data_IF_394029745441
#
_entry.id   IF_394029745441
#
_cell.length_a   1.000
_cell.length_b   1.000
_cell.length_c   1.000
_cell.angle_alpha   90.00
_cell.angle_beta   90.00
_cell.angle_gamma   90.00
#
_symmetry.space_group_name_H-M   'P 1'
#
loop_
_entity.id
_entity.type
_entity.pdbx_description
1 polymer ?
#
# COMPACT_ATOMS: atom_id res chain seq x y z
N UNK A 1 -16.42 17.81 11.28
CA UNK A 1 -17.09 17.48 10.43
C UNK A 1 -17.16 16.09 10.31
N UNK A 2 -18.19 15.20 9.19
CA UNK A 2 -18.36 13.98 8.81
C UNK A 2 -17.92 13.95 7.89
N UNK A 3 -16.80 12.48 7.59
CA UNK A 3 -16.06 11.92 6.24
C UNK A 3 -16.66 11.08 5.83
N UNK A 4 -17.05 10.74 4.64
CA UNK A 4 -17.05 9.50 4.29
C UNK A 4 -16.06 8.85 3.04
N UNK A 5 -15.26 7.47 3.18
CA UNK A 5 -14.51 7.30 2.84
C UNK A 5 -15.03 6.12 1.98
N UNK A 6 -15.24 6.01 0.39
CA UNK A 6 -16.07 5.08 -0.66
C UNK A 6 -14.57 4.60 -1.26
N UNK A 7 -14.39 3.39 -1.42
CA UNK A 7 -13.63 2.12 -1.94
C UNK A 7 -14.13 1.05 -1.99
N UNK A 8 -14.08 0.16 -3.23
CA UNK A 8 -14.14 -1.34 -3.15
C UNK A 8 -14.38 -1.87 -1.96
N UNK A 9 -13.13 -1.92 -0.93
CA UNK A 9 -13.35 -2.51 0.09
C UNK A 9 -12.11 -2.00 1.30
N UNK A 10 -12.48 -2.06 2.56
CA UNK A 10 -11.64 -1.90 3.59
C UNK A 10 -10.13 -2.29 3.45
N UNK A 11 -9.06 -1.50 2.74
CA UNK A 11 -7.74 -1.58 2.97
C UNK A 11 -7.03 -0.98 3.64
N UNK A 12 -5.97 -2.19 4.43
CA UNK A 12 -5.26 -1.97 5.85
C UNK A 12 -4.74 -0.10 5.46
N UNK A 13 -4.33 0.32 4.23
CA UNK A 13 -3.55 1.68 4.10
C UNK A 13 -4.95 2.40 4.51
N UNK A 14 -6.04 2.25 4.79
CA UNK A 14 -6.79 3.52 5.27
C UNK A 14 -7.33 3.28 6.78
N UNK A 15 -6.72 2.40 7.61
CA UNK A 15 -6.42 2.19 8.96
C UNK A 15 -6.40 3.48 9.77
N UNK A 16 -4.72 4.08 9.21
CA UNK A 16 -3.85 5.38 10.08
C UNK A 16 -4.91 6.75 9.43
N UNK A 17 -5.21 6.55 8.13
CA UNK A 17 -5.58 8.02 7.74
C UNK A 17 -7.02 7.99 8.44
N UNK A 18 -8.24 6.77 9.07
CA UNK A 18 -9.46 7.08 9.32
C UNK A 18 -9.29 7.20 10.97
N UNK A 19 -7.96 6.53 11.40
CA UNK A 19 -7.62 6.73 12.58
C UNK A 19 -7.23 8.22 13.48
N UNK A 20 -6.68 8.63 12.34
CA UNK A 20 -6.33 10.42 12.80
C UNK A 20 -7.57 11.11 12.53
N UNK A 21 -8.71 10.60 11.64
CA UNK A 21 -9.54 11.63 11.65
C UNK A 21 -10.14 11.83 13.04
N UNK A 22 -10.65 10.24 13.49
CA UNK A 22 -11.32 10.15 14.41
C UNK A 22 -10.84 10.11 15.99
N UNK A 23 -9.17 10.16 16.26
CA UNK A 23 -8.33 11.28 16.94
C UNK A 23 -8.98 12.32 16.89
N UNK A 24 -8.92 13.42 16.00
CA UNK A 24 -9.45 14.86 15.75
C UNK A 24 -10.46 14.69 16.20
N UNK A 25 -11.65 14.03 16.58
CA UNK A 25 -12.97 14.63 17.34
C UNK A 25 -13.95 14.40 15.64
N UNK A 26 -13.39 13.96 14.51
CA UNK A 26 -14.13 13.93 13.19
C UNK A 26 -15.08 12.51 13.20
N UNK A 27 -16.15 12.55 12.27
CA UNK A 27 -16.89 10.84 12.79
C UNK A 27 -16.46 10.41 11.18
N UNK A 28 -16.20 9.03 10.93
CA UNK A 28 -16.03 8.50 9.92
C UNK A 28 -16.44 7.36 9.36
N UNK A 29 -17.59 7.50 8.00
CA UNK A 29 -18.09 6.26 7.70
C UNK A 29 -17.44 5.97 6.82
N UNK A 30 -17.73 4.49 5.99
CA UNK A 30 -17.05 3.77 5.35
C UNK A 30 -17.95 3.01 3.74
N UNK A 31 -17.85 3.48 2.89
CA UNK A 31 -19.34 2.65 1.87
C UNK A 31 -18.08 1.83 1.14
N UNK A 32 -18.66 0.28 0.90
CA UNK A 32 -17.58 -0.68 0.43
C UNK A 32 -18.48 -1.54 -0.87
N UNK A 33 -17.69 -2.12 -1.50
CA UNK A 33 -18.86 -3.06 -2.38
C UNK A 33 -18.97 -4.27 -1.84
N UNK A 34 -17.62 -4.64 -1.45
CA UNK A 34 -17.45 -6.04 -0.37
C UNK A 34 -16.30 -5.97 0.96
N UNK A 35 -16.64 -6.88 1.48
CA UNK A 35 -15.72 -6.67 2.83
C UNK A 35 -14.40 -8.08 2.73
N UNK A 36 -13.26 -7.93 2.69
CA UNK A 36 -12.07 -8.76 2.61
C UNK A 36 -11.56 -9.78 3.71
N UNK A 37 -11.17 -10.48 3.92
CA UNK A 37 -10.79 -11.80 4.89
C UNK A 37 -10.08 -11.08 5.85
N UNK A 38 -9.09 -10.63 5.59
CA UNK A 38 -8.01 -9.88 6.04
C UNK A 38 -8.38 -8.71 6.59
N UNK A 39 -9.15 -8.05 6.42
CA UNK A 39 -9.46 -6.55 7.06
C UNK A 39 -9.55 -6.41 8.76
N UNK A 40 -9.18 -5.67 8.93
CA UNK A 40 -9.31 -5.07 10.61
C UNK A 40 -10.72 -4.10 10.65
N UNK A 41 -11.33 -4.39 10.96
CA UNK A 41 -12.98 -3.20 11.18
C UNK A 41 -13.13 -2.41 12.27
N UNK A 42 -11.85 -2.81 13.40
CA UNK A 42 -11.43 -1.88 14.60
C UNK A 42 -12.26 -0.29 15.25
N UNK A 43 -12.07 -0.09 14.34
CA UNK A 43 -11.99 1.38 13.94
C UNK A 43 -13.37 2.10 13.68
N UNK A 44 -13.42 0.82 12.84
CA UNK A 44 -15.08 1.72 11.47
C UNK A 44 -15.58 0.17 10.94
N UNK A 45 -16.90 0.08 11.17
CA UNK A 45 -17.67 -0.93 10.49
C UNK A 45 -17.97 -0.23 9.39
N UNK A 46 -17.73 -1.25 8.12
CA UNK A 46 -17.85 -0.48 6.60
C UNK A 46 -19.18 -1.28 6.51
N UNK A 47 -20.02 -0.42 5.53
CA UNK A 47 -21.52 -0.39 5.15
C UNK A 47 -20.93 -1.28 3.80
N UNK A 48 -21.44 -1.97 3.63
CA UNK A 48 -21.56 -3.37 2.48
C UNK A 48 -22.49 -2.66 1.56
N UNK A 49 -22.33 -2.39 0.59
CA UNK A 49 -23.78 -2.03 -0.89
C UNK A 49 -23.67 -2.91 -1.62
N UNK A 50 -23.21 -3.82 -1.70
CA UNK A 50 -23.11 -5.45 -2.53
C UNK A 50 -22.68 -4.70 -3.75
N UNK A 51 -22.42 -6.04 -5.15
CA UNK A 51 -22.77 -5.64 -6.80
C UNK A 51 -24.08 -5.36 -6.96
N UNK A 52 -24.10 -4.66 -8.05
CA UNK A 52 -25.45 -4.10 -8.41
C UNK A 52 -25.89 -5.65 -9.06
N UNK A 53 -27.31 -6.07 -8.74
CA UNK A 53 -27.87 -7.78 -9.82
C UNK A 53 -27.73 -7.33 -11.05
N UNK A 54 -27.59 -6.40 -11.89
CA UNK A 54 -27.09 -6.21 -13.50
C UNK A 54 -25.42 -6.67 -13.51
N UNK A 55 -24.70 -6.24 -12.34
CA UNK A 55 -23.17 -6.48 -13.01
C UNK A 55 -22.73 -7.95 -12.55
N UNK A 56 -23.95 -8.53 -11.33
CA UNK A 56 -22.92 -9.80 -11.06
C UNK A 56 -23.60 -11.11 -12.07
N UNK A 57 -24.80 -10.66 -12.84
CA UNK A 57 -25.30 -11.18 -13.87
C UNK A 57 -24.18 -11.08 -15.45
N UNK A 58 -23.56 -10.22 -15.44
CA UNK A 58 -22.78 -9.48 -16.26
C UNK A 58 -21.50 -10.17 -16.02
N UNK A 59 -20.81 -10.68 -14.81
CA UNK A 59 -19.65 -10.86 -14.42
C UNK A 59 -20.13 -12.43 -14.58
N UNK A 60 -21.00 -13.24 -14.21
CA UNK A 60 -21.34 -14.55 -14.01
C UNK A 60 -21.09 -15.06 -15.36
N UNK A 61 -22.00 -14.29 -16.52
CA UNK A 61 -22.19 -14.39 -18.03
C UNK A 61 -20.49 -14.68 -18.72
N UNK A 62 -20.11 -13.58 -18.15
CA UNK A 62 -18.44 -13.47 -18.90
C UNK A 62 -17.23 -14.33 -18.59
N UNK A 63 -18.02 -15.27 -17.41
CA UNK A 63 -17.12 -16.39 -16.86
C UNK A 63 -15.65 -15.65 -15.71
N UNK A 64 -16.27 -14.25 -15.54
CA UNK A 64 -15.21 -13.21 -15.02
C UNK A 64 -15.67 -13.56 -13.78
N UNK A 65 -16.19 -13.88 -12.62
CA UNK A 65 -16.35 -14.30 -11.53
C UNK A 65 -15.03 -14.93 -10.71
N UNK A 66 -14.44 -14.14 -9.89
CA UNK A 66 -14.16 -15.03 -9.13
C UNK A 66 -14.22 -15.49 -8.03
N UNK A 67 -13.55 -16.97 -7.54
CA UNK A 67 -14.02 -17.67 -7.04
C UNK A 67 -13.94 -17.12 -5.48
N UNK A 68 -14.63 -17.64 -4.80
CA UNK A 68 -15.28 -17.16 -3.37
C UNK A 68 -15.07 -15.81 -2.54
N UNK A 69 -14.18 -15.08 -1.97
CA UNK A 69 -14.22 -13.92 -1.43
C UNK A 69 -12.84 -13.23 -2.34
N UNK A 70 -12.39 -13.49 -2.86
CA UNK A 70 -11.00 -13.02 -3.33
C UNK A 70 -11.74 -12.62 -4.84
N UNK A 71 -11.99 -11.51 -4.73
CA UNK A 71 -12.89 -10.36 -6.20
C UNK A 71 -11.74 -10.85 -7.16
N UNK A 72 -12.13 -10.77 -8.54
CA UNK A 72 -11.28 -10.66 -9.92
C UNK A 72 -10.63 -9.40 -10.31
N UNK A 73 -9.94 -9.42 -10.74
CA UNK A 73 -9.49 -7.73 -11.36
C UNK A 73 -9.95 -6.92 -12.06
N UNK A 74 -11.49 -8.02 -13.19
CA UNK A 74 -12.22 -7.33 -13.61
C UNK A 74 -13.18 -6.86 -12.52
N UNK A 75 -13.86 -7.71 -11.87
CA UNK A 75 -14.49 -7.40 -10.89
C UNK A 75 -14.28 -5.95 -9.51
N UNK A 76 -12.84 -5.90 -8.99
CA UNK A 76 -12.75 -5.10 -8.69
C UNK A 76 -12.18 -3.34 -9.70
N UNK A 77 -12.31 -3.40 -10.73
CA UNK A 77 -12.29 -2.44 -11.78
C UNK A 77 -13.53 -1.76 -12.25
N UNK A 78 -14.40 -3.20 -12.34
CA UNK A 78 -15.74 -2.52 -13.05
C UNK A 78 -17.22 -3.00 -12.41
N UNK A 79 -17.00 -3.51 -10.62
CA UNK A 79 -17.54 -3.85 -10.17
C UNK A 79 -18.55 -2.24 -9.56
N UNK A 80 -19.88 -2.15 -9.26
CA UNK A 80 -20.71 -1.16 -9.10
C UNK A 80 -21.64 -1.74 -8.11
N UNK A 81 -21.95 -0.99 -7.53
CA UNK A 81 -23.34 -0.99 -6.38
C UNK A 81 -24.45 -0.52 -7.04
N UNK A 82 -25.50 -0.96 -6.60
CA UNK A 82 -27.12 -0.55 -7.41
C UNK A 82 -26.58 1.20 -7.24
N UNK A 83 -27.14 1.81 -8.04
CA UNK A 83 -27.33 3.49 -7.84
C UNK A 83 -28.08 4.24 -6.96
N UNK A 84 -29.11 3.90 -6.23
CA UNK A 84 -30.38 3.87 -5.01
C UNK A 84 -29.53 3.36 -4.03
N UNK A 85 -29.06 2.49 -4.24
CA UNK A 85 -28.36 2.11 -2.56
C UNK A 85 -26.85 3.12 -2.13
N UNK A 86 -26.52 3.85 -3.36
CA UNK A 86 -25.38 4.38 -3.03
C UNK A 86 -25.32 5.82 -2.88
N UNK A 87 -26.62 6.37 -3.69
CA UNK A 87 -27.20 7.43 -3.14
C UNK A 87 -27.92 7.93 -2.00
N UNK A 88 -28.87 6.83 -1.74
CA UNK A 88 -29.40 6.63 -0.16
C UNK A 88 -28.47 6.25 0.83
N UNK A 89 -26.98 5.53 0.98
CA UNK A 89 -26.07 5.17 1.41
C UNK A 89 -25.19 6.94 2.31
N UNK A 90 -25.07 7.95 0.72
CA UNK A 90 -24.57 8.76 0.97
C UNK A 90 -25.34 10.37 1.98
N UNK A 91 -26.79 10.09 1.34
CA UNK A 91 -27.81 11.19 1.83
C UNK A 91 -28.35 10.67 3.50
N UNK A 92 -28.09 9.33 3.76
CA UNK A 92 -28.29 9.14 5.15
C UNK A 92 -27.32 9.43 6.30
N UNK A 93 -25.73 9.15 5.64
CA UNK A 93 -24.59 9.58 6.78
C UNK A 93 -24.71 11.59 6.76
N UNK A 94 -25.07 12.11 5.28
CA UNK A 94 -24.76 12.88 5.31
C UNK A 94 -23.36 13.62 5.77
N UNK A 95 -23.29 13.39 4.77
CA UNK A 95 -21.21 14.08 4.73
C UNK A 95 -20.85 15.10 4.31
N UNK A 96 -19.92 15.62 5.19
CA UNK A 96 -19.38 17.44 4.68
C UNK A 96 -18.56 16.81 3.96
N UNK A 97 -17.24 15.92 3.50
CA UNK A 97 -16.33 15.77 2.97
C UNK A 97 -16.63 14.01 2.48
N UNK A 98 -16.26 14.01 1.18
CA UNK A 98 -16.42 12.38 0.68
C UNK A 98 -14.79 11.69 0.20
N UNK A 99 -13.92 10.82 0.80
CA UNK A 99 -12.90 10.43 0.16
C UNK A 99 -13.25 9.15 -0.56
N UNK A 100 -13.26 9.53 -2.02
CA UNK A 100 -13.23 8.59 -3.26
C UNK A 100 -11.98 7.58 -3.49
N UNK A 101 -11.95 6.98 -3.28
CA UNK A 101 -10.71 5.61 -3.87
C UNK A 101 -10.83 6.06 -5.48
N UNK A 102 -9.90 6.07 -5.50
CA UNK A 102 -9.80 5.99 -7.20
C UNK A 102 -10.71 6.44 -8.26
N UNK A 103 -10.45 6.91 -9.90
CA UNK A 103 -11.11 7.22 -10.47
C UNK A 103 -11.27 6.62 -11.79
N UNK A 104 -11.05 5.21 -12.08
CA UNK A 104 -10.70 4.23 -13.02
C UNK A 104 -11.68 3.40 -13.06
N UNK A 105 -12.82 3.56 -11.76
CA UNK A 105 -13.93 2.59 -11.54
C UNK A 105 -15.17 3.02 -11.93
N UNK A 106 -15.99 2.63 -11.93
CA UNK A 106 -17.55 3.00 -12.29
C UNK A 106 -17.73 3.31 -10.99
N UNK A 107 -17.56 2.36 -9.65
CA UNK A 107 -18.13 2.82 -8.63
C UNK A 107 -17.79 4.36 -8.19
N UNK A 108 -16.38 4.60 -8.31
CA UNK A 108 -15.77 5.95 -8.01
C UNK A 108 -16.61 7.22 -8.87
N UNK A 109 -16.60 6.81 -9.86
CA UNK A 109 -17.09 7.75 -10.62
C UNK A 109 -18.87 8.16 -10.92
N UNK A 110 -19.60 7.25 -10.25
CA UNK A 110 -20.99 7.08 -9.69
C UNK A 110 -21.31 8.13 -8.18
N UNK A 111 -20.11 8.32 -7.12
CA UNK A 111 -19.51 8.73 -5.99
C UNK A 111 -19.50 10.03 -6.44
N UNK A 112 -18.70 10.27 -7.70
CA UNK A 112 -17.98 11.36 -7.56
C UNK A 112 -19.40 12.64 -8.05
N UNK A 113 -20.05 11.98 -9.20
CA UNK A 113 -21.26 12.75 -9.54
C UNK A 113 -22.76 12.69 -8.08
N UNK A 114 -22.71 11.58 -7.96
CA UNK A 114 -23.53 11.82 -6.79
C UNK A 114 -23.12 13.57 -5.41
N UNK A 115 -21.93 13.28 -5.00
CA UNK A 115 -21.44 13.92 -4.16
C UNK A 115 -21.04 15.88 -5.01
N UNK A 116 -20.81 15.52 -6.47
CA UNK A 116 -21.21 16.64 -6.87
C UNK A 116 -22.39 17.62 -7.22
N UNK A 117 -23.37 16.65 -7.71
CA UNK A 117 -24.96 17.12 -6.73
C UNK A 117 -25.82 17.34 -5.69
N UNK A 118 -25.30 16.71 -4.66
CA UNK A 118 -25.33 16.89 -3.46
C UNK A 118 -24.01 18.60 -2.84
N UNK A 119 -23.52 18.90 -3.62
CA UNK A 119 -22.77 20.19 -3.08
C UNK A 119 -21.70 19.86 -2.14
N UNK A 120 -21.11 18.18 -2.18
CA UNK A 120 -20.23 18.13 -1.27
C UNK A 120 -18.59 18.19 -1.84
N UNK A 121 -17.63 18.46 -0.66
CA UNK A 121 -16.49 18.46 -0.91
C UNK A 121 -15.87 17.18 -1.12
N UNK A 122 -15.32 17.12 -1.92
CA UNK A 122 -14.72 15.79 -2.73
C UNK A 122 -12.92 15.60 -2.70
N UNK A 123 -12.67 14.97 -2.41
CA UNK A 123 -11.12 14.54 -2.30
C UNK A 123 -10.82 12.93 -3.01
N UNK A 124 -10.36 13.16 -4.15
CA UNK A 124 -9.90 11.66 -4.67
C UNK A 124 -8.84 11.39 -4.48
N UNK A 125 -8.63 9.64 -3.84
CA UNK A 125 -7.50 9.00 -3.66
C UNK A 125 -6.80 8.15 -4.47
N UNK A 126 -5.72 8.63 -5.82
CA UNK A 126 -4.87 7.74 -6.56
C UNK A 126 -3.97 7.21 -6.52
N UNK A 127 -3.61 6.66 -7.11
CA UNK A 127 -1.79 6.18 -7.28
C UNK A 127 -1.69 6.44 -8.41
N UNK A 128 -2.14 7.43 -9.46
CA UNK A 128 -1.20 7.81 -10.94
C UNK A 128 -0.02 9.40 -10.31
N UNK A 129 0.76 8.70 -10.74
CA UNK A 129 2.07 9.52 -10.13
C UNK A 129 2.41 11.25 -10.43
N UNK A 130 2.27 11.53 -9.20
CA UNK A 130 2.27 13.08 -9.41
C UNK A 130 3.60 13.81 -11.09
N UNK A 131 4.51 13.52 -11.34
CA UNK A 131 5.14 13.82 -12.26
C UNK A 131 5.03 12.19 -13.34
N UNK A 132 4.78 12.32 -14.84
CA UNK A 132 4.61 11.53 -15.54
C UNK A 132 4.95 11.75 -17.02
N UNK A 133 5.50 11.31 -18.34
CA UNK A 133 5.41 11.46 -19.05
C UNK A 133 4.01 10.98 -19.38
N UNK A 134 3.46 12.39 -19.65
CA UNK A 134 1.95 12.65 -20.68
C UNK A 134 1.68 11.62 -21.39
N UNK A 135 0.91 9.97 -21.45
CA UNK A 135 0.44 9.93 -22.59
C UNK A 135 -1.34 10.02 -22.62
N UNK A 136 -2.12 10.91 -23.37
CA UNK A 136 -3.58 10.74 -23.35
C UNK A 136 -4.02 9.81 -23.00
N UNK A 137 -4.67 9.96 -21.76
CA UNK A 137 -5.87 9.37 -21.62
C UNK A 137 -5.86 9.24 -19.72
N UNK A 138 -7.03 10.07 -19.52
CA UNK A 138 -7.44 10.08 -17.81
C UNK A 138 -6.24 10.95 -17.15
N UNK A 139 -6.54 12.43 -17.51
CA UNK A 139 -6.28 13.22 -16.56
C UNK A 139 -7.26 13.79 -15.62
N UNK A 140 -6.25 13.97 -14.15
CA UNK A 140 -6.94 14.01 -12.76
C UNK A 140 -7.63 15.58 -13.56
N UNK A 141 -6.72 16.52 -14.61
CA UNK A 141 -7.47 17.56 -14.94
C UNK A 141 -8.83 17.71 -14.99
N UNK A 142 -9.61 16.96 -16.17
CA UNK A 142 -10.83 16.53 -16.16
C UNK A 142 -11.95 16.57 -14.92
N UNK A 143 -11.60 15.77 -13.65
CA UNK A 143 -12.10 15.88 -12.43
C UNK A 143 -12.29 17.21 -11.60
N UNK A 144 -11.50 17.79 -11.87
CA UNK A 144 -11.28 19.04 -11.57
C UNK A 144 -12.45 19.93 -12.11
N UNK A 145 -12.18 19.74 -13.55
CA UNK A 145 -12.96 20.86 -14.42
C UNK A 145 -14.52 20.09 -14.31
N UNK A 146 -15.28 19.10 -14.15
CA UNK A 146 -16.30 18.39 -13.71
C UNK A 146 -16.72 18.20 -12.65
N UNK A 147 -16.17 18.38 -11.35
CA UNK A 147 -16.35 17.99 -10.27
C UNK A 147 -15.88 18.81 -9.32
N UNK A 148 -15.01 19.46 -9.52
CA UNK A 148 -14.54 20.77 -8.72
C UNK A 148 -13.89 19.85 -7.76
N UNK A 149 -13.05 18.67 -7.66
CA UNK A 149 -12.30 18.23 -6.47
C UNK A 149 -11.08 18.40 -7.18
N UNK A 150 -10.42 17.54 -6.08
CA UNK A 150 -9.08 17.61 -5.44
C UNK A 150 -8.32 16.01 -5.55
N UNK A 151 -7.66 16.34 -6.56
CA UNK A 151 -7.00 14.38 -5.94
C UNK A 151 -5.85 14.79 -5.17
N UNK A 152 -5.76 13.67 -4.04
CA UNK A 152 -4.46 13.06 -3.54
C UNK A 152 -3.63 12.09 -3.99
N UNK A 153 -2.16 11.91 -4.30
CA UNK A 153 -1.15 10.75 -4.76
C UNK A 153 -0.08 10.27 -3.79
N UNK A 154 0.17 8.96 -3.08
CA UNK A 154 1.01 8.88 -2.36
C UNK A 154 2.48 8.18 -3.58
N UNK A 155 2.39 9.04 -4.88
CA UNK A 155 2.89 8.47 -5.51
C UNK A 155 3.90 9.78 -6.70
N UNK A 156 5.31 10.32 -6.07
CA UNK A 156 5.54 11.37 -6.79
C UNK A 156 5.88 11.18 -8.05
N UNK A 157 6.61 9.86 -8.77
CA UNK A 157 6.64 9.58 -9.93
C UNK A 157 8.47 9.99 -10.36
N UNK A 158 8.42 10.58 -11.31
CA UNK A 158 9.60 11.16 -11.89
C UNK A 158 9.71 12.55 -12.23
N UNK A 159 10.67 13.31 -11.39
CA UNK A 159 10.82 14.94 -11.04
C UNK A 159 11.09 15.14 -12.25
N UNK A 160 12.12 14.61 -13.51
CA UNK A 160 12.36 14.73 -14.70
C UNK A 160 10.85 15.07 -15.98
N UNK A 161 9.53 15.26 -15.26
CA UNK A 161 8.41 15.46 -16.05
C UNK A 161 7.93 16.65 -15.27
N UNK A 162 7.36 17.40 -16.05
CA UNK A 162 6.92 18.83 -15.58
C UNK A 162 5.55 18.38 -15.15
N UNK A 163 4.46 18.28 -13.99
CA UNK A 163 3.41 18.21 -13.89
C UNK A 163 2.42 19.55 -13.58
N UNK A 164 1.82 20.34 -14.72
CA UNK A 164 1.60 21.38 -14.21
C UNK A 164 -0.18 21.29 -13.53
N UNK A 165 -0.46 20.34 -13.23
CA UNK A 165 -2.02 19.63 -12.32
C UNK A 165 -1.66 19.95 -10.84
N UNK A 166 -1.95 21.60 -11.02
CA UNK A 166 -2.17 21.54 -9.44
C UNK A 166 -3.25 21.26 -8.22
N UNK A 167 -4.11 20.54 -9.09
CA UNK A 167 -5.29 19.72 -8.61
C UNK A 167 -4.63 18.72 -8.50
N UNK A 168 -3.60 18.06 -8.53
CA UNK A 168 -2.92 16.40 -8.09
C UNK A 168 -1.84 16.86 -6.93
N UNK A 169 -2.48 16.76 -5.46
CA UNK A 169 -1.68 16.92 -4.60
C UNK A 169 -0.71 15.44 -4.11
N UNK A 170 0.37 15.93 -3.53
CA UNK A 170 1.38 14.39 -3.06
C UNK A 170 0.89 14.69 -1.83
N UNK A 171 0.68 13.48 -1.06
CA UNK A 171 0.52 13.28 0.51
C UNK A 171 0.87 11.71 0.34
N UNK A 172 2.04 11.55 0.91
CA UNK A 172 2.42 10.24 0.98
C UNK A 172 1.41 9.29 2.07
N UNK A 173 2.09 8.17 1.83
CA UNK A 173 0.81 7.22 3.02
C UNK A 173 1.39 6.89 3.99
N UNK A 174 1.11 7.51 5.29
CA UNK A 174 0.72 7.33 6.46
C UNK A 174 1.26 6.22 7.62
N UNK A 175 1.66 5.50 8.30
CA UNK A 175 2.27 5.04 9.19
C UNK A 175 2.33 5.29 10.51
N UNK A 176 2.23 4.90 12.00
CA UNK A 176 2.32 5.23 13.58
C UNK A 176 3.78 5.52 13.52
N UNK A 177 3.84 6.37 14.40
CA UNK A 177 4.96 7.12 15.26
C UNK A 177 5.55 6.38 16.35
N UNK A 178 5.24 6.03 16.75
CA UNK A 178 5.25 5.48 17.90
C UNK A 178 5.66 4.11 17.94
N UNK A 179 5.64 3.44 17.23
CA UNK A 179 6.01 1.74 16.67
C UNK A 179 7.81 2.42 17.04
N UNK A 180 8.29 2.05 17.79
CA UNK A 180 9.69 1.86 18.45
C UNK A 180 9.62 0.33 17.89
N UNK A 181 10.22 0.09 16.69
CA UNK A 181 11.10 -1.13 16.42
C UNK A 181 11.82 -1.48 16.94
N UNK A 182 12.91 -2.64 17.43
CA UNK A 182 13.95 -3.41 17.56
C UNK A 182 14.92 -2.35 17.17
N UNK A 183 15.38 -0.69 17.84
CA UNK A 183 16.47 -0.20 17.34
C UNK A 183 17.79 -0.73 17.55
N UNK A 184 17.72 -1.81 18.59
CA UNK A 184 18.84 -2.66 18.24
C UNK A 184 19.36 -3.81 17.52
N UNK A 185 20.39 -4.46 17.34
CA UNK A 185 19.89 -5.73 17.28
C UNK A 185 19.83 -6.41 18.02
N UNK A 186 18.76 -7.63 17.30
CA UNK A 186 18.32 -8.70 18.67
C UNK A 186 19.19 -9.09 19.17
N UNK A 187 18.76 -9.91 20.56
CA UNK A 187 20.00 -10.83 21.29
C UNK A 187 20.02 -12.01 20.16
N UNK A 188 19.86 -12.20 18.86
CA UNK A 188 20.08 -13.07 18.06
C UNK A 188 21.49 -11.96 17.22
N UNK A 189 22.28 -13.02 16.97
CA UNK A 189 24.11 -11.92 16.00
C UNK A 189 22.84 -11.99 14.32
N UNK A 190 21.85 -12.82 14.38
CA UNK A 190 21.65 -13.11 12.91
C UNK A 190 20.77 -11.53 12.38
N UNK A 191 21.15 -11.09 11.23
CA UNK A 191 20.31 -10.37 10.30
C UNK A 191 18.90 -10.32 9.90
N UNK A 192 17.91 -10.14 10.33
CA UNK A 192 16.69 -10.65 9.69
C UNK A 192 16.52 -9.74 8.55
N UNK A 193 15.87 -10.75 7.52
CA UNK A 193 15.56 -9.85 5.99
C UNK A 193 13.80 -9.95 5.98
N UNK A 194 13.30 -9.08 5.92
CA UNK A 194 11.39 -9.34 6.15
C UNK A 194 10.96 -9.00 4.08
N UNK A 195 10.63 -9.87 3.79
CA UNK A 195 9.65 -9.45 2.55
C UNK A 195 8.20 -9.71 2.58
N UNK A 196 7.10 -8.55 2.37
CA UNK A 196 5.65 -8.41 2.60
C UNK A 196 4.77 -8.45 1.57
N UNK A 197 4.49 -9.41 1.40
CA UNK A 197 3.58 -9.14 -0.41
C UNK A 197 2.87 -10.44 -0.43
N UNK A 198 1.78 -10.33 -0.95
CA UNK A 198 0.64 -11.35 -1.41
C UNK A 198 1.78 -12.20 -2.84
N UNK A 199 1.44 -13.37 -2.60
CA UNK A 199 2.23 -14.89 -3.02
C UNK A 199 1.90 -14.63 -4.75
N UNK A 200 2.74 -14.22 -5.40
CA UNK A 200 2.14 -13.93 -6.81
C UNK A 200 3.46 -13.19 -7.29
N UNK A 201 3.76 -13.49 -8.80
CA UNK A 201 4.77 -13.51 -9.74
C UNK A 201 5.49 -11.98 -9.87
N UNK A 202 4.48 -10.80 -9.91
CA UNK A 202 4.49 -9.71 -9.76
C UNK A 202 5.39 -9.64 -8.53
N UNK A 203 4.91 -10.07 -7.23
CA UNK A 203 5.54 -9.75 -6.02
C UNK A 203 7.11 -10.20 -5.70
N UNK A 204 7.40 -11.19 -7.09
CA UNK A 204 9.27 -11.20 -7.24
C UNK A 204 9.65 -11.88 -5.91
N UNK A 205 9.18 -12.55 -4.81
CA UNK A 205 10.00 -13.25 -3.27
C UNK A 205 10.88 -13.75 -4.36
N UNK A 206 10.91 -14.82 -5.35
CA UNK A 206 12.13 -15.53 -5.56
C UNK A 206 12.96 -15.02 -5.47
N UNK A 207 13.55 -13.51 -6.53
CA UNK A 207 14.25 -12.75 -6.37
C UNK A 207 15.25 -12.87 -4.93
N UNK A 208 14.52 -12.53 -3.43
CA UNK A 208 15.00 -12.35 -2.72
C UNK A 208 15.77 -14.06 -1.99
N UNK A 209 14.85 -15.54 -2.51
CA UNK A 209 15.57 -16.09 -2.11
C UNK A 209 16.90 -16.46 -3.14
N UNK A 210 16.89 -16.37 -4.24
CA UNK A 210 17.83 -16.04 -5.47
C UNK A 210 19.89 -15.09 -4.21
N UNK A 211 19.43 -14.30 -3.98
CA UNK A 211 20.14 -13.55 -3.20
C UNK A 211 20.29 -13.96 -2.25
N UNK A 212 19.46 -14.23 -1.56
CA UNK A 212 19.74 -14.74 0.20
C UNK A 212 20.80 -16.08 -0.34
N UNK A 213 20.07 -16.93 -1.25
CA UNK A 213 21.31 -18.51 -1.67
C UNK A 213 22.65 -17.83 -1.45
N UNK A 214 22.48 -16.38 -2.42
CA UNK A 214 24.68 -15.95 -2.12
C UNK A 214 24.74 -15.74 -0.69
N UNK A 215 24.14 -15.05 -0.70
CA UNK A 215 24.68 -14.18 0.55
C UNK A 215 24.42 -14.76 2.06
N UNK A 216 24.05 -16.49 2.04
CA UNK A 216 24.17 -16.84 3.48
C UNK A 216 25.03 -17.95 3.90
N UNK A 217 26.31 -18.15 3.12
CA UNK A 217 27.74 -18.03 3.44
C UNK A 217 28.73 -17.47 4.24
N UNK A 218 28.31 -16.13 3.67
CA UNK A 218 29.14 -14.65 4.35
C UNK A 218 28.46 -13.92 5.48
N UNK A 219 27.39 -14.32 5.14
CA UNK A 219 26.58 -13.60 6.86
C UNK A 219 25.51 -14.51 7.32
N UNK A 220 25.07 -14.24 8.60
CA UNK A 220 24.73 -15.02 9.47
C UNK A 220 23.55 -14.16 9.30
N UNK A 221 22.26 -14.64 8.95
CA UNK A 221 20.86 -13.98 8.31
C UNK A 221 19.48 -15.16 8.13
N UNK A 222 18.76 -14.39 8.26
CA UNK A 222 17.50 -15.16 8.35
C UNK A 222 16.15 -14.32 7.30
N UNK A 223 15.71 -15.11 6.40
CA UNK A 223 14.27 -14.40 5.25
C UNK A 223 13.31 -14.59 6.12
N UNK A 224 12.34 -13.88 6.24
CA UNK A 224 10.73 -13.97 6.62
C UNK A 224 10.40 -13.49 5.12
N UNK A 225 9.55 -14.22 4.88
CA UNK A 225 8.68 -14.23 3.92
C UNK A 225 7.04 -14.04 4.14
N UNK A 226 6.53 -12.87 4.08
CA UNK A 226 4.86 -12.84 4.79
C UNK A 226 3.92 -12.64 3.86
N UNK A 227 3.10 -12.99 3.70
CA UNK A 227 1.79 -12.66 2.62
C UNK A 227 0.37 -13.82 2.61
N UNK A 228 0.04 -13.44 1.90
CA UNK A 228 -1.73 -14.03 1.52
C UNK A 228 -1.31 -15.22 0.34
N UNK A 229 -1.93 -16.10 0.14
CA UNK A 229 -2.21 -16.85 -0.66
C UNK A 229 -3.40 -16.11 -1.73
N UNK A 230 -2.78 -16.44 -3.11
CA UNK A 230 -3.45 -15.11 -3.90
C UNK A 230 -4.31 -16.18 -5.44
N UNK A 231 -4.11 -17.12 -5.57
CA UNK A 231 -4.59 -18.10 -6.50
C UNK A 231 -3.07 -18.06 -7.32
N UNK A 232 -1.99 -18.91 -7.17
CA UNK A 232 -0.84 -18.95 -8.35
C UNK A 232 -0.74 -20.20 -7.92
N UNK A 233 0.51 -20.78 -8.82
CA UNK A 233 1.28 -22.01 -8.35
C UNK A 233 2.40 -21.00 -8.02
N UNK A 234 2.50 -20.12 -7.59
CA UNK A 234 4.07 -19.57 -7.44
C UNK A 234 4.51 -19.35 -6.06
N UNK A 235 3.03 -19.79 -4.51
CA UNK A 235 4.15 -20.18 -3.84
C UNK A 235 4.64 -21.76 -3.89
N UNK A 236 4.39 -22.42 -4.14
CA UNK A 236 4.80 -23.64 -4.95
C UNK A 236 5.97 -23.60 -5.41
N UNK A 237 6.19 -22.65 -6.46
CA UNK A 237 7.48 -22.52 -7.07
C UNK A 237 8.32 -21.86 -5.96
N UNK A 238 8.20 -20.99 -4.79
CA UNK A 238 8.87 -20.41 -4.01
C UNK A 238 9.27 -22.00 -2.92
N UNK A 239 7.86 -22.16 -2.77
CA UNK A 239 8.79 -23.53 -1.75
C UNK A 239 9.48 -24.76 -2.21
N UNK A 240 9.05 -25.27 -3.52
CA UNK A 240 10.12 -25.90 -4.53
C UNK A 240 11.52 -25.36 -4.03
N UNK A 241 11.77 -23.97 -4.50
CA UNK A 241 12.99 -23.18 -4.96
C UNK A 241 14.15 -23.12 -3.14
N UNK A 242 13.11 -23.03 -2.36
CA UNK A 242 13.63 -23.32 -0.77
C UNK A 242 14.05 -24.83 -0.63
N UNK A 243 13.49 -25.62 -0.72
CA UNK A 243 13.53 -27.27 -1.09
C UNK A 243 15.02 -27.59 -1.77
N UNK A 244 15.08 -27.25 -2.87
CA UNK A 244 15.99 -27.41 -4.07
C UNK A 244 17.29 -27.17 -3.48
N UNK A 245 17.59 -25.64 -2.78
CA UNK A 245 18.40 -25.57 -2.48
C UNK A 245 18.97 -25.31 -1.12
N UNK A 246 18.03 -25.91 -0.48
CA UNK A 246 18.76 -26.16 1.20
C UNK A 246 18.20 -24.92 1.97
N UNK A 247 17.30 -24.50 1.32
CA UNK A 247 17.17 -22.91 2.52
C UNK A 247 16.11 -22.90 3.41
N UNK A 248 15.69 -23.97 4.00
CA UNK A 248 14.94 -24.40 5.58
C UNK A 248 15.42 -23.93 6.54
N UNK A 249 16.86 -23.60 6.74
CA UNK A 249 17.54 -23.13 7.98
C UNK A 249 17.17 -21.34 7.87
N UNK A 250 17.67 -20.64 6.95
CA UNK A 250 17.36 -19.76 6.73
C UNK A 250 16.47 -18.72 6.35
N UNK A 251 15.24 -19.77 5.84
CA UNK A 251 14.04 -19.18 4.90
C UNK A 251 12.71 -19.81 5.48
N UNK A 252 12.13 -18.74 6.28
CA UNK A 252 10.77 -19.12 6.76
C UNK A 252 9.97 -18.03 5.99
N UNK A 253 8.62 -18.79 5.65
CA UNK A 253 6.92 -18.19 4.79
C UNK A 253 5.90 -18.62 5.95
N UNK A 254 5.35 -17.56 6.08
CA UNK A 254 4.46 -16.99 6.84
C UNK A 254 2.87 -16.75 5.59
N UNK A 255 2.08 -17.39 6.26
CA UNK A 255 0.61 -17.41 5.33
C UNK A 255 -0.45 -16.80 6.05
N UNK A 256 -1.03 -15.71 5.41
CA UNK A 256 -2.84 -15.51 6.17
C UNK A 256 -2.15 -14.83 7.03
N UNK A 257 -1.12 -14.25 7.90
CA UNK A 257 -1.23 -13.82 8.92
C UNK A 257 -2.13 -12.49 9.13
N UNK A 258 -2.75 -12.18 10.54
CA UNK A 258 -3.50 -11.62 10.64
C UNK A 258 -3.11 -10.20 10.84
N UNK A 259 -3.17 -9.29 10.94
CA UNK A 259 -3.13 -7.72 10.30
C UNK A 259 -2.30 -7.22 11.80
N UNK A 260 -2.96 -7.95 12.74
CA UNK A 260 -2.66 -7.52 13.70
C UNK A 260 -1.56 -7.99 14.27
N UNK A 261 -0.61 -9.03 13.96
CA UNK A 261 0.07 -10.00 13.84
C UNK A 261 1.58 -9.04 13.29
N UNK A 262 1.13 -8.30 12.20
CA UNK A 262 2.43 -8.10 11.01
C UNK A 262 3.15 -7.06 11.83
N UNK A 263 2.69 -6.07 13.57
CA UNK A 263 3.61 -5.54 14.00
C UNK A 263 4.77 -5.98 14.32
N UNK A 264 4.42 -7.64 14.87
CA UNK A 264 5.82 -8.34 15.45
C UNK A 264 6.74 -8.70 14.38
N UNK A 265 6.21 -8.98 13.32
CA UNK A 265 7.28 -9.16 11.69
C UNK A 265 8.38 -8.08 11.73
N UNK A 266 7.93 -6.76 11.45
CA UNK A 266 7.89 -5.42 11.65
C UNK A 266 9.56 -5.33 12.68
N UNK A 267 8.93 -5.23 13.96
CA UNK A 267 9.63 -5.55 15.56
C UNK A 267 10.66 -6.25 15.61
N UNK A 268 10.83 -7.35 14.79
CA UNK A 268 11.57 -8.71 14.71
C UNK A 268 12.36 -8.84 13.43
N UNK A 269 12.65 -7.90 12.87
CA UNK A 269 13.22 -7.59 11.64
C UNK A 269 14.07 -6.33 11.71
N UNK A 270 15.42 -6.24 10.54
CA UNK A 270 16.34 -5.38 10.32
C UNK A 270 16.27 -3.96 9.17
N UNK A 271 15.91 -5.55 7.99
CA UNK A 271 16.07 -4.95 6.45
C UNK A 271 14.98 -5.55 6.46
N UNK A 272 14.27 -4.45 5.48
CA UNK A 272 12.99 -4.94 4.19
C UNK A 272 13.01 -4.86 2.96
N UNK A 273 12.48 -5.73 2.02
CA UNK A 273 12.99 -5.39 0.52
C UNK A 273 11.63 -5.90 0.29
N UNK A 274 11.68 -4.92 -0.90
CA UNK A 274 10.12 -5.12 -1.71
C UNK A 274 10.63 -5.27 -2.93
N UNK A 275 11.22 -6.33 -3.79
CA UNK A 275 11.19 -6.65 -5.75
C UNK A 275 9.80 -6.93 -6.15
N UNK A 276 9.22 -5.94 -5.66
CA UNK A 276 7.83 -5.70 -6.71
C UNK A 276 8.11 -5.54 -7.92
N UNK A 277 7.43 -5.87 -9.48
CA UNK A 277 7.57 -5.40 -10.21
C UNK A 277 5.86 -4.69 -10.89
N UNK A 278 5.82 -3.41 -11.06
CA UNK A 278 4.59 -2.84 -11.90
C UNK A 278 3.76 -2.35 -10.92
N UNK A 279 4.40 -1.92 -9.57
CA UNK A 279 3.71 -1.61 -8.31
C UNK A 279 3.38 -0.46 -7.98
N UNK A 280 2.00 -0.16 -8.27
CA UNK A 280 1.73 1.41 -8.12
C UNK A 280 1.76 1.76 -6.92
N UNK A 281 1.51 1.68 -5.71
CA UNK A 281 2.32 1.89 -4.40
C UNK A 281 1.95 1.04 -3.37
N UNK A 282 3.49 1.25 -2.87
CA UNK A 282 3.55 0.26 -1.53
C UNK A 282 3.00 0.33 -0.05
N UNK A 283 2.45 0.31 0.45
CA UNK A 283 1.82 0.19 2.22
C UNK A 283 3.08 -0.39 2.78
N UNK A 284 3.71 -1.44 2.95
CA UNK A 284 4.09 -2.08 3.68
C UNK A 284 5.78 -1.20 3.88
N UNK A 285 5.99 -1.09 3.03
CA UNK A 285 7.29 -0.19 2.48
C UNK A 285 7.02 0.93 3.69
N UNK A 286 6.33 1.76 4.15
CA UNK A 286 6.01 2.88 5.23
C UNK A 286 5.87 2.08 6.19
N UNK A 287 5.14 1.16 6.56
CA UNK A 287 4.70 -0.01 7.53
C UNK A 287 6.44 0.09 7.78
N UNK A 288 7.15 -1.02 7.17
CA UNK A 288 9.00 -1.08 7.45
C UNK A 288 9.44 0.19 8.26
N UNK A 289 9.22 0.95 7.67
CA UNK A 289 9.85 2.59 7.75
C UNK A 289 9.70 2.64 9.17
N UNK A 290 8.30 3.04 9.86
CA UNK A 290 7.74 2.84 11.09
C UNK A 290 8.29 2.52 11.96
N UNK A 291 8.89 1.37 11.27
CA UNK A 291 9.68 0.03 13.03
C UNK A 291 11.08 0.12 12.67
N UNK A 292 11.11 1.35 11.63
CA UNK A 292 13.24 1.58 11.65
C UNK A 292 13.56 0.37 10.83
N UNK A 293 13.25 0.10 10.17
CA UNK A 293 13.83 -0.96 9.18
C UNK A 293 14.54 -0.54 7.82
N UNK A 294 15.85 -1.12 7.87
CA UNK A 294 16.19 -0.21 6.04
C UNK A 294 15.30 -1.00 5.39
N UNK A 295 15.31 0.19 4.22
CA UNK A 295 14.24 -0.48 3.24
C UNK A 295 15.12 -0.40 2.14
N UNK A 296 14.79 -1.63 1.38
CA UNK A 296 15.14 -1.87 -0.14
C UNK A 296 14.00 -1.79 -1.22
N UNK A 297 13.67 -0.87 -2.30
CA UNK A 297 12.78 -1.11 -3.26
C UNK A 297 13.13 -1.27 -4.41
N UNK A 298 12.38 -2.12 -5.21
CA UNK A 298 12.70 -2.11 -6.95
C UNK A 298 12.68 -0.76 -7.15
N UNK A 299 12.98 -0.34 -8.31
CA UNK A 299 13.06 1.06 -9.36
C UNK A 299 11.46 0.93 -10.20
N UNK A 300 10.62 -0.45 -9.71
CA UNK A 300 9.51 -0.33 -10.77
C UNK A 300 8.29 -0.56 -9.64
N UNK A 301 8.47 0.34 -8.49
CA UNK A 301 7.37 0.32 -7.58
C UNK A 301 7.30 1.78 -6.95
N UNK A 302 5.67 2.61 -7.17
CA UNK A 302 5.17 3.93 -7.27
C UNK A 302 6.22 4.56 -5.55
N UNK A 303 5.91 3.83 -4.43
CA UNK A 303 6.44 4.52 -3.14
C UNK A 303 8.07 4.36 -3.15
N UNK A 304 8.39 4.27 -4.35
CA UNK A 304 10.18 4.52 -4.09
C UNK A 304 11.10 5.44 -3.58
N UNK A 305 10.06 6.82 -3.99
CA UNK A 305 10.38 8.00 -3.52
C UNK A 305 10.29 8.16 -1.87
N UNK A 306 9.89 7.18 -1.46
CA UNK A 306 9.97 6.91 0.30
C UNK A 306 11.14 6.50 0.84
N UNK A 307 12.53 6.03 -0.33
CA UNK A 307 13.57 5.47 0.08
C UNK A 307 14.06 6.91 -0.37
N UNK A 308 15.28 7.24 0.75
CA UNK A 308 16.36 8.23 0.77
C UNK A 308 17.95 7.31 0.29
N UNK A 309 18.24 7.28 -1.03
CA UNK A 309 19.16 6.53 -0.94
C UNK A 309 20.56 6.73 -0.10
N UNK A 310 20.98 6.21 0.62
CA UNK A 310 22.21 5.68 1.25
C UNK A 310 22.07 5.98 3.08
N UNK A 311 20.44 6.52 2.94
CA UNK A 311 20.13 7.28 4.34
C UNK A 311 19.21 6.31 5.10
N UNK A 312 18.27 5.72 4.54
CA UNK A 312 17.57 5.05 5.42
C UNK A 312 17.26 3.68 4.23
N UNK A 313 17.91 3.66 3.39
CA UNK A 313 17.66 2.83 1.78
C UNK A 313 18.24 2.61 1.02
N UNK A 314 18.03 1.36 -0.03
CA UNK A 314 18.55 1.99 -1.45
C UNK A 314 17.37 1.29 -2.05
N UNK A 315 17.39 1.73 -3.96
CA UNK A 315 16.61 1.62 -5.15
C UNK A 315 17.35 0.87 -5.78
N UNK A 316 16.58 -0.66 -5.95
CA UNK A 316 17.49 -1.51 -7.01
C UNK A 316 17.05 -1.78 -8.10
N UNK A 317 17.17 -2.26 -9.43
CA UNK A 317 16.78 -3.20 -10.47
C UNK A 317 16.42 -4.24 -10.39
N UNK A 318 14.40 -4.79 -10.41
CA UNK A 318 14.73 -5.92 -9.78
C UNK A 318 14.71 -6.87 -10.94
N UNK A 319 15.32 -6.65 -12.28
CA UNK A 319 15.95 -7.20 -13.12
C UNK A 319 16.87 -7.82 -12.95
N UNK A 320 18.06 -7.44 -12.15
CA UNK A 320 19.54 -7.32 -11.70
C UNK A 320 19.73 -7.89 -10.37
N UNK A 321 19.82 -9.29 -10.14
CA UNK A 321 19.90 -9.94 -8.95
C UNK A 321 21.19 -9.29 -7.86
N UNK A 322 22.63 -9.16 -8.72
CA UNK A 322 23.52 -8.65 -8.38
C UNK A 322 23.57 -7.26 -7.73
N UNK A 323 22.60 -6.34 -8.39
CA UNK A 323 22.31 -5.28 -7.43
C UNK A 323 21.85 -5.35 -6.35
N UNK A 324 20.58 -5.91 -6.18
CA UNK A 324 20.50 -6.04 -4.92
C UNK A 324 21.11 -6.55 -4.05
N UNK A 325 21.79 -7.85 -4.50
CA UNK A 325 22.79 -8.47 -3.61
C UNK A 325 23.71 -7.44 -3.19
N UNK A 326 24.28 -6.51 -4.01
CA UNK A 326 25.58 -5.82 -3.33
C UNK A 326 25.20 -4.84 -2.65
N UNK A 327 23.57 -4.12 -2.78
CA UNK A 327 23.10 -3.50 -1.93
C UNK A 327 22.84 -4.06 -0.37
N UNK A 328 22.50 -5.07 -0.67
CA UNK A 328 22.22 -5.93 0.98
C UNK A 328 23.78 -6.32 1.63
N UNK A 329 24.26 -6.49 0.90
CA UNK A 329 26.24 -6.79 1.03
C UNK A 329 26.80 -5.93 2.24
N UNK A 330 26.31 -4.23 1.20
CA UNK A 330 26.82 -3.47 1.78
C UNK A 330 26.30 -2.32 3.15
N UNK A 331 25.05 -2.91 3.67
CA UNK A 331 24.10 -2.70 4.57
C UNK A 331 24.73 -3.51 6.19
N UNK A 332 24.51 -4.95 5.06
CA UNK A 332 24.92 -6.17 6.28
C UNK A 332 26.35 -6.36 6.96
N UNK A 333 27.55 -5.61 6.17
CA UNK A 333 28.71 -6.16 6.52
C UNK A 333 29.01 -5.17 7.64
N UNK A 334 28.79 -3.69 7.59
CA UNK A 334 28.70 -2.55 8.90
C UNK A 334 27.41 -2.93 9.74
N UNK A 335 27.71 -3.16 10.96
CA UNK A 335 26.16 -3.51 12.11
C UNK A 335 25.81 -2.32 12.89
N UNK A 336 27.48 -1.25 12.79
CA UNK A 336 26.90 0.03 12.89
C UNK A 336 26.37 0.74 11.87
N UNK A 337 26.81 0.58 10.50
CA UNK A 337 26.07 1.78 9.58
C UNK A 337 24.64 0.91 9.37
N UNK A 338 24.29 -0.32 9.73
CA UNK A 338 22.90 -0.59 9.58
C UNK A 338 22.01 -0.18 11.30
N UNK A 339 22.23 0.03 12.08
CA UNK A 339 22.13 0.51 13.04
C UNK A 339 21.80 2.00 12.72
N UNK A 340 22.76 2.87 12.02
CA UNK A 340 22.59 4.47 12.05
C UNK A 340 21.73 4.29 10.89
N UNK A 341 21.51 3.52 9.89
CA UNK A 341 20.15 3.49 8.76
C UNK A 341 18.85 3.20 9.80
N UNK A 342 18.72 1.90 10.18
CA UNK A 342 17.64 2.12 11.05
C UNK A 342 16.75 3.36 12.00
N UNK A 343 18.04 3.87 12.42
CA UNK A 343 17.29 5.19 13.17
C UNK A 343 16.96 6.12 11.98
N UNK A 344 17.65 6.12 10.92
CA UNK A 344 17.67 7.01 9.67
C UNK A 344 15.96 7.17 9.62
N UNK A 345 15.60 5.88 9.26
CA UNK A 345 14.43 5.28 8.63
C UNK A 345 13.50 5.54 9.65
N UNK A 346 13.19 5.62 10.64
CA UNK A 346 12.27 5.83 12.00
C UNK A 346 12.51 7.47 11.65
N UNK A 347 13.22 8.08 11.57
CA UNK A 347 13.04 9.19 11.83
C UNK A 347 12.34 10.04 10.64
N UNK A 348 12.66 9.45 9.34
CA UNK A 348 12.17 9.70 7.87
C UNK A 348 10.69 9.84 8.17
N UNK A 349 10.12 8.41 8.78
CA UNK A 349 8.93 7.57 8.65
C UNK A 349 8.38 8.90 9.71
N UNK A 350 8.68 9.01 10.81
CA UNK A 350 8.68 10.44 11.76
C UNK A 350 7.92 11.65 10.84
N UNK A 351 9.34 11.98 9.99
CA UNK A 351 9.03 13.52 9.82
C UNK A 351 7.95 13.49 8.60
N UNK A 352 8.05 12.67 7.40
CA UNK A 352 7.41 12.86 6.46
C UNK A 352 6.07 12.04 5.93
N UNK A 353 5.81 11.33 7.19
CA UNK A 353 4.81 9.76 6.79
C UNK A 353 3.87 9.83 7.97
N UNK A 354 3.72 10.71 8.75
CA UNK A 354 3.76 10.51 10.62
C UNK A 354 1.48 11.17 9.71
N UNK A 355 0.84 10.63 10.95
CA UNK A 355 -0.18 10.59 10.69
C UNK A 355 -0.80 11.80 10.78
N UNK A 356 -0.17 12.85 11.74
CA UNK A 356 -0.65 14.19 11.79
C UNK A 356 -0.50 14.85 10.12
N UNK A 357 0.43 14.52 9.80
CA UNK A 357 0.77 15.08 8.17
C UNK A 357 -0.51 14.83 7.45
N UNK A 358 -0.96 13.88 7.29
CA UNK A 358 -2.28 13.37 6.77
C UNK A 358 -3.24 13.91 7.30
N UNK A 359 -3.45 14.27 8.08
CA UNK A 359 -4.52 15.54 9.17
C UNK A 359 -4.31 16.86 8.26
N UNK A 360 -3.42 17.30 8.18
CA UNK A 360 -2.90 18.59 7.90
C UNK A 360 -3.12 19.53 6.77
N UNK A 361 -2.64 18.05 5.69
CA UNK A 361 -3.04 17.79 4.64
C UNK A 361 -4.25 18.18 3.71
N UNK A 362 -4.72 17.06 4.16
CA UNK A 362 -6.46 16.90 4.23
C UNK A 362 -7.27 18.01 4.74
N UNK A 363 -7.08 18.34 5.94
CA UNK A 363 -7.81 19.67 5.88
C UNK A 363 -7.23 21.52 5.45
N UNK A 364 -5.89 21.20 5.09
CA UNK A 364 -5.53 22.33 3.74
C UNK A 364 -6.37 22.32 2.41
N UNK A 365 -6.44 20.88 1.97
CA UNK A 365 -7.11 20.45 0.72
C UNK A 365 -8.44 21.15 0.76
N UNK A 366 -9.22 20.73 2.05
CA UNK A 366 -11.18 21.18 2.34
C UNK A 366 -11.09 22.37 2.14
N UNK A 367 -10.07 23.51 2.43
CA UNK A 367 -10.17 24.87 3.11
C UNK A 367 -9.69 25.50 1.49
N UNK A 368 -9.33 25.17 0.48
CA UNK A 368 -9.40 25.41 -1.15
C UNK A 368 -10.35 25.42 -1.58
#
# INVERSE_FOLDING_TARGET
MKFIFIAPRFHTNFYYPVKTLLDHGHSVDFLVLYKGVSESHDLVKPISLDYAPVFRWWSKWRRKEGRGIIKSQYELRYGFPSPWRLVTGIIKIKPDVLLVKDITTVYSLMALGIGFLLGKKMIVMTQIPKHRRQRRSGSVKWLWRLFGSYAITPVLGEEKFPNDNHNLIYLPFVAPTESSGRLGLGSSEKIVILGVGKFQARKNQLLLLQVVKQLKSDFSLKLWLVGQDDEDDYLSKINTYVKDHSLGDVVEIFRNVEWSEMAGFYKNSDIFVLPSFKEAAAYSLVEAMSYGLVVLSSNDNGTKCYVKEGVNGFIFDPLEPADLADKLKGVMIDKERLLNMKQKSLAVAKEEHSPIKFYQKVMEIINL
#
